data_IF_969770724590
#
_entry.id   IF_969770724590
#
_cell.length_a   1.000
_cell.length_b   1.000
_cell.length_c   1.000
_cell.angle_alpha   90.00
_cell.angle_beta   90.00
_cell.angle_gamma   90.00
#
_symmetry.space_group_name_H-M   'P 1'
#
loop_
_entity.id
_entity.type
_entity.pdbx_description
1 polymer ?
#
# COMPACT_ATOMS: atom_id res chain seq x y z
N UNK A 1 -5.12 17.74 25.34
CA UNK A 1 -4.36 17.58 23.82
C UNK A 1 -5.55 16.85 22.79
N UNK A 2 -5.34 17.49 21.83
CA UNK A 2 -6.46 16.42 20.62
C UNK A 2 -5.83 15.33 20.13
N UNK A 3 -6.05 13.90 20.29
CA UNK A 3 -5.54 13.42 19.80
C UNK A 3 -5.38 13.18 18.06
N UNK A 4 -4.44 13.37 17.21
CA UNK A 4 -4.08 13.67 16.50
C UNK A 4 -4.85 12.42 15.22
N UNK A 5 -5.47 12.71 14.62
CA UNK A 5 -6.29 11.43 13.95
C UNK A 5 -5.24 11.09 12.43
N UNK A 6 -4.28 10.21 12.76
CA UNK A 6 -3.40 9.69 11.41
C UNK A 6 -3.63 8.97 10.95
N UNK A 7 -5.00 8.04 10.67
CA UNK A 7 -5.49 7.52 9.37
C UNK A 7 -6.37 7.99 8.80
N UNK A 8 -6.56 9.30 9.16
CA UNK A 8 -7.57 10.63 8.04
C UNK A 8 -6.14 11.11 7.57
N UNK A 9 -4.56 11.24 8.15
CA UNK A 9 -3.70 11.68 6.99
C UNK A 9 -3.62 11.45 6.37
N UNK A 10 -2.88 9.99 6.91
CA UNK A 10 -2.35 8.99 5.83
C UNK A 10 -3.39 9.08 4.66
N UNK A 11 -4.55 8.66 4.79
CA UNK A 11 -5.41 8.15 3.46
C UNK A 11 -5.98 9.59 2.87
N UNK A 12 -5.14 10.67 2.91
CA UNK A 12 -5.63 11.91 2.63
C UNK A 12 -5.54 11.92 0.96
N UNK A 13 -6.18 12.27 0.15
CA UNK A 13 -5.59 12.47 -1.37
C UNK A 13 -4.19 13.14 -1.52
N UNK A 14 -4.32 14.47 -0.37
CA UNK A 14 -3.07 15.28 -0.64
C UNK A 14 -1.60 14.75 -0.03
N UNK A 15 -1.73 13.55 0.47
CA UNK A 15 -0.69 12.81 1.29
C UNK A 15 -0.20 11.80 -0.04
N UNK A 16 -0.67 11.05 -0.78
CA UNK A 16 -0.97 10.47 -1.69
C UNK A 16 -0.32 11.26 -2.86
N UNK A 17 -0.52 12.28 -3.51
CA UNK A 17 -0.47 12.93 -4.27
C UNK A 17 1.25 13.33 -3.97
N UNK A 18 1.07 13.61 -2.63
CA UNK A 18 2.72 13.96 -2.64
C UNK A 18 3.94 13.34 -2.71
N UNK A 19 3.16 11.82 -2.56
CA UNK A 19 4.36 10.63 -2.25
C UNK A 19 3.98 10.78 -3.77
N UNK A 20 3.27 10.64 -5.28
CA UNK A 20 3.27 10.33 -6.50
C UNK A 20 4.11 11.29 -6.88
N UNK A 21 3.88 12.36 -6.84
CA UNK A 21 4.88 13.42 -7.14
C UNK A 21 6.31 13.28 -6.55
N UNK A 22 6.51 12.92 -5.67
CA UNK A 22 7.76 12.55 -4.69
C UNK A 22 8.31 11.22 -5.66
N UNK A 23 7.87 10.17 -6.08
CA UNK A 23 8.35 8.79 -6.60
C UNK A 23 8.39 9.05 -7.95
N UNK A 24 7.80 10.08 -8.65
CA UNK A 24 8.05 10.60 -9.88
C UNK A 24 9.20 11.30 -9.94
N UNK A 25 9.20 12.57 -9.46
CA UNK A 25 10.57 13.42 -9.57
C UNK A 25 11.88 12.53 -8.84
N UNK A 26 11.56 11.46 -8.09
CA UNK A 26 13.12 10.13 -7.89
C UNK A 26 13.03 9.73 -8.92
N UNK A 27 12.33 9.31 -9.85
CA UNK A 27 12.10 8.39 -11.16
C UNK A 27 13.23 9.48 -11.92
N UNK A 28 12.83 10.80 -12.33
CA UNK A 28 13.45 11.57 -13.23
C UNK A 28 14.63 11.98 -12.98
N UNK A 29 15.20 11.88 -11.16
CA UNK A 29 16.63 12.32 -11.17
C UNK A 29 17.23 11.11 -11.44
N UNK A 30 17.14 9.78 -11.42
CA UNK A 30 17.85 8.87 -11.97
C UNK A 30 18.04 8.57 -13.06
N UNK A 31 17.47 9.27 -14.16
CA UNK A 31 17.44 9.39 -15.76
C UNK A 31 16.32 8.37 -16.21
N UNK A 32 15.63 7.73 -15.50
CA UNK A 32 14.61 7.01 -15.62
C UNK A 32 13.67 6.83 -16.55
N UNK A 33 14.47 5.91 -17.88
CA UNK A 33 13.70 5.96 -19.34
C UNK A 33 12.04 5.03 -19.01
N UNK A 34 11.29 5.37 -20.47
CA UNK A 34 10.27 4.89 -20.27
C UNK A 34 10.16 2.83 -19.89
N UNK A 35 11.07 2.63 -19.61
CA UNK A 35 11.40 1.04 -19.54
C UNK A 35 11.22 1.33 -17.51
N UNK A 36 11.57 1.76 -17.18
CA UNK A 36 12.12 2.21 -15.65
C UNK A 36 10.54 2.49 -15.08
N UNK A 37 9.38 3.34 -15.66
CA UNK A 37 8.12 3.54 -15.80
C UNK A 37 7.24 2.47 -15.46
N UNK A 38 7.67 0.78 -16.55
CA UNK A 38 7.16 0.17 -16.77
C UNK A 38 7.88 -0.59 -15.86
N UNK A 39 8.95 -0.78 -14.92
CA UNK A 39 9.32 -1.81 -13.88
C UNK A 39 9.12 -1.13 -12.57
N UNK A 40 8.44 -0.32 -11.83
CA UNK A 40 8.13 0.40 -11.04
C UNK A 40 6.78 0.13 -10.80
N UNK A 41 5.80 0.44 -12.05
CA UNK A 41 4.15 -0.46 -12.07
C UNK A 41 4.24 -2.04 -11.70
N UNK A 42 5.56 -2.57 -11.99
CA UNK A 42 5.45 -3.87 -12.08
C UNK A 42 5.42 -4.30 -10.45
N UNK A 43 6.62 -3.47 -10.20
CA UNK A 43 6.71 -3.62 -8.64
C UNK A 43 5.96 -3.42 -7.91
N UNK A 44 5.07 -2.19 -8.07
CA UNK A 44 3.70 -1.53 -7.39
C UNK A 44 2.73 -3.03 -7.55
N UNK A 45 2.26 -3.41 -8.24
CA UNK A 45 1.26 -4.74 -8.94
C UNK A 45 1.95 -5.68 -8.04
N UNK A 46 2.64 -6.04 -7.60
CA UNK A 46 3.67 -7.38 -7.43
C UNK A 46 3.66 -7.17 -5.98
N UNK A 47 3.98 -6.03 -5.19
CA UNK A 47 3.57 -5.54 -3.85
C UNK A 47 2.10 -5.64 -3.49
N UNK A 48 0.91 -5.26 -4.00
CA UNK A 48 -0.34 -5.24 -4.63
C UNK A 48 -0.71 -6.55 -4.65
N UNK A 49 0.00 -7.22 -5.00
CA UNK A 49 -0.85 -8.80 -4.75
C UNK A 49 -0.64 -9.30 -3.58
N UNK A 50 1.22 -9.43 -3.35
CA UNK A 50 1.47 -9.85 -2.15
C UNK A 50 0.72 -9.28 -0.77
N UNK A 51 0.55 -8.44 -0.87
CA UNK A 51 -0.30 -7.32 0.50
C UNK A 51 -1.98 -7.77 0.41
N UNK A 52 -2.44 -7.66 -0.72
CA UNK A 52 -3.72 -8.66 -0.79
C UNK A 52 -3.43 -10.12 -0.10
N UNK A 53 -3.15 -10.73 -0.73
CA UNK A 53 -2.84 -11.98 -0.34
C UNK A 53 -2.74 -12.63 0.98
N UNK A 54 -1.84 -11.73 1.63
CA UNK A 54 -1.27 -11.50 3.08
C UNK A 54 -2.68 -11.05 3.67
N UNK A 55 -3.44 -9.99 3.51
CA UNK A 55 -4.49 -9.63 3.99
C UNK A 55 -5.57 -10.90 4.15
N UNK A 56 -6.16 -11.25 2.39
CA UNK A 56 -6.62 -12.26 2.53
C UNK A 56 -6.80 -13.48 3.56
N UNK A 57 -5.25 -14.17 3.69
CA UNK A 57 -5.26 -15.00 4.55
C UNK A 57 -5.53 -14.85 6.19
N UNK A 58 -4.83 -13.36 6.52
CA UNK A 58 -5.46 -13.01 7.53
C UNK A 58 -6.46 -12.58 8.06
N UNK A 59 -7.54 -12.36 7.13
CA UNK A 59 -9.00 -12.31 7.20
C UNK A 59 -9.22 -13.51 7.37
N UNK A 60 -9.41 -14.75 6.74
CA UNK A 60 -9.65 -16.06 6.58
C UNK A 60 -9.60 -16.33 8.49
N UNK A 61 -8.01 -16.57 8.24
CA UNK A 61 -7.48 -17.21 9.53
C UNK A 61 -8.51 -16.72 10.74
N UNK A 62 -8.34 -15.08 11.05
CA UNK A 62 -9.16 -14.69 11.75
C UNK A 62 -10.62 -14.75 12.14
N UNK A 63 -11.39 -15.19 11.10
CA UNK A 63 -12.30 -15.95 11.43
C UNK A 63 -12.78 -17.65 11.53
N UNK A 64 -11.78 -18.09 11.17
CA UNK A 64 -11.57 -19.43 11.52
C UNK A 64 -11.43 -19.33 12.58
N UNK A 65 -10.43 -18.79 13.34
CA UNK A 65 -9.95 -18.56 15.07
C UNK A 65 -11.00 -18.48 16.15
N UNK A 66 -12.52 -17.68 15.07
CA UNK A 66 -13.62 -17.19 15.73
C UNK A 66 -14.14 -18.55 16.13
N UNK A 67 -14.44 -19.49 14.79
CA UNK A 67 -15.57 -20.53 15.16
C UNK A 67 -14.85 -21.29 15.87
N UNK A 68 -13.75 -21.61 16.37
CA UNK A 68 -13.05 -22.50 17.47
C UNK A 68 -13.38 -22.45 18.72
N UNK A 69 -13.87 -21.20 18.86
CA UNK A 69 -13.97 -20.81 20.79
C UNK A 69 -15.45 -20.50 21.14
N UNK A 70 -16.70 -21.23 19.55
CA UNK A 70 -18.20 -20.90 20.01
C UNK A 70 -18.29 -22.58 20.29
N UNK A 71 -17.56 -23.65 20.37
CA UNK A 71 -17.86 -25.13 20.85
C UNK A 71 -17.69 -25.58 22.04
#
# INVERSE_FOLDING_TARGET
MSKINWAQKLTSRKFWMAVAAFVVGVLALFGADANVGQQVSGVFLSLGAVVAYIAGEGYVDGQAAGEDKTE
#
